data_IF_755236194021
#
_entry.id   IF_755236194021
#
_cell.length_a   1.000
_cell.length_b   1.000
_cell.length_c   1.000
_cell.angle_alpha   90.00
_cell.angle_beta   90.00
_cell.angle_gamma   90.00
#
_symmetry.space_group_name_H-M   'P 1'
#
loop_
_entity.id
_entity.type
_entity.pdbx_description
1 polymer ?
#
# COMPACT_ATOMS: atom_id res chain seq x y z
N UNK A 1 3.54 2.25 18.51
CA UNK A 1 1.66 2.07 18.82
C UNK A 1 1.59 0.49 18.49
N UNK A 2 1.43 -0.49 19.55
CA UNK A 2 1.23 -1.44 19.24
C UNK A 2 -0.21 -2.13 18.29
N UNK A 3 0.10 -2.95 17.19
CA UNK A 3 -0.98 -3.59 16.06
C UNK A 3 -2.53 -3.33 17.30
N UNK A 4 -2.37 -3.81 18.83
CA UNK A 4 -3.49 -4.60 19.17
C UNK A 4 -4.01 -2.46 19.73
N UNK A 5 -3.71 -1.83 19.60
CA UNK A 5 -4.55 -0.62 20.03
C UNK A 5 -5.30 -0.11 19.09
N UNK A 6 -4.99 -0.02 17.43
CA UNK A 6 -5.70 0.04 16.33
C UNK A 6 -7.13 -1.39 16.24
N UNK A 7 -6.65 -2.38 16.50
CA UNK A 7 -7.99 -3.11 16.46
C UNK A 7 -9.01 -3.28 17.28
N UNK A 8 -8.98 -2.77 18.06
CA UNK A 8 -10.27 -2.88 18.97
C UNK A 8 -10.49 -3.73 19.47
N UNK A 9 -9.67 -4.54 19.88
CA UNK A 9 -9.85 -6.41 20.32
C UNK A 9 -10.59 -7.30 19.30
N UNK A 10 -9.82 -6.87 17.89
CA UNK A 10 -10.56 -8.01 16.67
C UNK A 10 -8.93 -8.96 16.94
N UNK A 11 -9.16 -9.99 17.30
CA UNK A 11 -8.34 -11.30 17.03
C UNK A 11 -7.99 -11.64 15.84
N UNK A 12 -6.77 -11.17 15.06
CA UNK A 12 -6.47 -11.45 13.53
C UNK A 12 -6.10 -12.58 12.96
N UNK A 13 -5.86 -12.85 14.08
CA UNK A 13 -5.22 -14.42 13.58
C UNK A 13 -6.64 -15.39 13.80
N UNK A 14 -8.01 -15.42 14.31
CA UNK A 14 -8.92 -15.87 13.71
C UNK A 14 -9.71 -15.21 12.80
N UNK A 15 -9.71 -13.93 12.01
CA UNK A 15 -10.04 -13.73 11.34
C UNK A 15 -9.73 -13.81 9.72
N UNK A 16 -8.12 -14.32 9.77
CA UNK A 16 -7.54 -14.62 8.88
C UNK A 16 -7.94 -16.05 8.28
N UNK A 17 -8.11 -16.65 9.44
CA UNK A 17 -8.34 -17.96 9.46
C UNK A 17 -9.45 -18.15 8.36
N UNK A 18 -10.78 -17.35 9.48
CA UNK A 18 -12.05 -17.25 8.71
C UNK A 18 -11.96 -16.76 7.53
N UNK A 19 -11.27 -16.14 6.98
CA UNK A 19 -11.47 -15.46 5.06
C UNK A 19 -10.42 -16.13 4.60
N UNK A 20 -9.48 -17.14 4.84
CA UNK A 20 -9.03 -18.39 4.35
C UNK A 20 -10.30 -19.38 4.10
N UNK A 21 -10.84 -19.71 5.35
CA UNK A 21 -11.32 -20.66 5.17
C UNK A 21 -12.33 -20.94 4.09
N UNK A 22 -13.12 -19.15 3.76
CA UNK A 22 -14.38 -18.98 3.16
C UNK A 22 -13.84 -18.60 1.74
N UNK A 23 -12.50 -18.90 1.23
CA UNK A 23 -12.04 -18.73 0.11
C UNK A 23 -12.30 -17.37 -0.94
N UNK A 24 -12.97 -16.56 -0.38
CA UNK A 24 -13.12 -15.33 -0.39
C UNK A 24 -11.38 -14.54 -0.14
N UNK A 25 -10.69 -14.90 -0.70
CA UNK A 25 -9.34 -13.69 -1.19
C UNK A 25 -9.26 -12.67 -2.22
N UNK A 26 -9.52 -13.35 -3.52
CA UNK A 26 -10.00 -12.27 -4.48
C UNK A 26 -11.68 -12.63 -4.83
N UNK A 27 -12.33 -11.72 -4.46
CA UNK A 27 -13.53 -11.47 -5.52
C UNK A 27 -13.17 -10.91 -6.73
N UNK A 28 -13.75 -12.02 -8.17
CA UNK A 28 -13.31 -11.53 -9.28
C UNK A 28 -14.67 -10.25 -9.42
N UNK A 29 -14.09 -9.38 -10.12
CA UNK A 29 -14.90 -8.61 -10.54
C UNK A 29 -15.32 -7.61 -9.94
N UNK A 30 -15.15 -6.05 -10.17
CA UNK A 30 -15.68 -4.87 -9.68
C UNK A 30 -16.36 -5.13 -8.66
N UNK A 31 -15.55 -5.60 -7.30
CA UNK A 31 -16.21 -6.05 -6.17
C UNK A 31 -15.69 -5.12 -5.27
N UNK A 32 -17.07 -4.21 -4.54
CA UNK A 32 -16.52 -3.11 -3.64
C UNK A 32 -16.49 -3.75 -2.37
N UNK A 33 -15.32 -3.85 -1.33
CA UNK A 33 -14.90 -4.63 -0.26
C UNK A 33 -16.44 -3.98 0.45
N UNK A 34 -16.69 -4.91 1.21
CA UNK A 34 -17.94 -4.41 2.92
C UNK A 34 -16.77 -3.99 3.81
N UNK A 35 -17.27 -2.91 4.30
CA UNK A 35 -16.28 -1.62 5.16
C UNK A 35 -15.37 -2.99 6.25
N UNK A 36 -16.05 -3.70 6.55
CA UNK A 36 -15.16 -4.49 7.09
C UNK A 36 -13.71 -5.47 6.39
N UNK A 37 -14.35 -6.06 5.16
CA UNK A 37 -13.08 -6.71 4.26
C UNK A 37 -11.98 -5.50 4.20
N UNK A 38 -12.77 -4.54 3.65
CA UNK A 38 -11.48 -3.28 3.38
C UNK A 38 -10.64 -3.23 4.77
N UNK A 39 -11.41 -2.55 5.90
CA UNK A 39 -10.42 -2.67 6.74
C UNK A 39 -9.14 -3.92 7.27
N UNK A 40 -9.69 -5.34 6.83
CA UNK A 40 -8.55 -6.20 6.86
C UNK A 40 -7.97 -5.65 5.69
N UNK A 41 -8.00 -5.43 4.64
CA UNK A 41 -7.31 -4.93 3.03
C UNK A 41 -5.52 -3.77 3.35
N UNK A 42 -6.63 -2.73 4.36
CA UNK A 42 -6.15 -1.47 4.74
C UNK A 42 -4.54 -1.91 5.91
N UNK A 43 -4.82 -3.25 6.53
CA UNK A 43 -3.78 -3.43 7.57
C UNK A 43 -2.33 -4.20 6.89
N UNK A 44 -2.33 -4.79 5.77
CA UNK A 44 -1.15 -5.27 5.09
C UNK A 44 -0.24 -4.82 5.08
N UNK A 45 0.25 -2.95 5.20
CA UNK A 45 1.19 -2.17 4.98
C UNK A 45 1.66 -2.77 6.40
N UNK A 46 0.89 -2.76 7.32
CA UNK A 46 1.40 -2.95 9.01
C UNK A 46 2.21 -4.46 9.21
N UNK A 47 0.99 -5.34 8.86
CA UNK A 47 1.55 -7.11 8.55
C UNK A 47 3.09 -6.82 7.69
N UNK A 48 3.25 -5.92 6.74
CA UNK A 48 4.41 -6.52 5.49
C UNK A 48 5.56 -5.61 6.52
N UNK A 49 5.56 -4.78 7.42
CA UNK A 49 6.92 -4.43 7.98
C UNK A 49 7.29 -5.32 9.53
N UNK A 50 5.93 -5.99 9.94
CA UNK A 50 6.15 -6.60 10.59
C UNK A 50 6.71 -7.83 10.22
N UNK A 51 6.02 -8.71 9.25
CA UNK A 51 7.24 -9.81 8.51
C UNK A 51 8.63 -9.18 8.35
N UNK A 52 8.58 -8.14 7.46
CA UNK A 52 10.34 -7.47 7.48
C UNK A 52 11.04 -7.40 8.59
N UNK A 53 10.65 -6.77 9.57
CA UNK A 53 11.21 -6.68 11.13
C UNK A 53 11.69 -8.23 11.29
N UNK A 54 10.83 -9.11 11.30
CA UNK A 54 11.09 -10.49 11.48
C UNK A 54 12.45 -11.21 10.51
N UNK A 55 12.52 -10.70 9.60
CA UNK A 55 13.15 -11.57 8.72
C UNK A 55 14.54 -10.81 8.98
N UNK A 56 14.67 -9.32 9.23
CA UNK A 56 15.67 -8.89 9.58
C UNK A 56 16.52 -8.80 10.18
N UNK A 57 15.81 -9.51 11.80
CA UNK A 57 16.58 -10.15 12.81
C UNK A 57 17.03 -11.59 13.08
N UNK A 58 16.01 -12.32 12.03
CA UNK A 58 17.00 -13.73 11.86
C UNK A 58 18.19 -13.79 10.73
N UNK A 59 18.34 -13.02 9.83
CA UNK A 59 19.31 -12.48 8.70
C UNK A 59 20.54 -12.12 9.06
N UNK A 60 20.86 -11.45 10.80
CA UNK A 60 21.87 -10.24 10.95
C UNK A 60 21.92 -9.05 9.75
N UNK A 61 21.53 -7.86 10.78
CA UNK A 61 21.52 -6.50 9.50
C UNK A 61 22.46 -6.32 8.60
N UNK A 62 23.39 -7.24 8.06
CA UNK A 62 24.61 -6.86 7.04
C UNK A 62 24.40 -7.22 5.79
N UNK A 63 23.08 -7.86 5.72
CA UNK A 63 22.98 -8.26 4.01
C UNK A 63 21.94 -6.79 3.52
N UNK A 64 20.99 -6.21 4.12
CA UNK A 64 20.27 -5.10 3.43
C UNK A 64 20.49 -3.55 4.02
N UNK A 65 21.52 -3.29 3.67
CA UNK A 65 21.53 -1.38 3.46
C UNK A 65 20.47 -0.67 3.62
N UNK A 66 19.81 -1.55 3.00
CA UNK A 66 18.29 -0.10 2.44
C UNK A 66 17.39 -0.73 3.58
N UNK A 67 16.93 -1.63 4.56
CA UNK A 67 15.65 -2.38 5.39
C UNK A 67 15.05 -0.79 5.61
N UNK A 68 15.66 0.64 5.63
CA UNK A 68 14.78 1.87 6.51
C UNK A 68 14.00 1.69 5.09
N UNK A 69 14.82 1.66 3.92
CA UNK A 69 14.18 2.49 2.52
C UNK A 69 13.05 1.40 2.78
N UNK A 70 13.48 0.03 3.02
CA UNK A 70 11.75 -0.82 2.41
C UNK A 70 10.83 -1.08 3.49
N UNK A 71 11.08 -0.68 4.45
CA UNK A 71 10.24 -0.37 5.18
C UNK A 71 9.31 0.55 5.60
N UNK A 72 10.13 1.94 4.62
CA UNK A 72 9.31 3.57 4.51
C UNK A 72 8.16 2.56 3.10
N UNK A 73 8.39 2.57 2.46
CA UNK A 73 7.73 1.84 1.45
C UNK A 73 6.55 0.93 2.01
N UNK A 74 7.09 0.03 2.24
CA UNK A 74 6.00 -1.40 2.88
C UNK A 74 4.98 -0.25 3.85
N UNK A 75 5.20 0.45 4.64
CA UNK A 75 4.47 1.14 5.38
C UNK A 75 3.50 2.41 4.86
N UNK A 76 4.17 3.12 3.53
CA UNK A 76 3.75 4.29 3.53
C UNK A 76 3.29 4.59 1.89
N UNK A 77 3.35 3.18 1.08
CA UNK A 77 2.77 3.27 -0.37
C UNK A 77 1.04 3.32 -0.55
N UNK A 78 0.71 3.60 0.53
CA UNK A 78 -0.13 3.70 0.33
C UNK A 78 -1.25 4.73 1.15
N UNK A 79 -0.53 6.18 1.33
CA UNK A 79 -0.59 7.27 1.94
C UNK A 79 -0.99 7.87 0.92
N UNK A 80 -1.65 8.87 1.19
CA UNK A 80 -2.19 9.81 0.08
C UNK A 80 -1.44 11.14 0.61
N UNK A 81 -1.57 12.04 -0.96
CA UNK A 81 -0.88 13.39 -0.56
C UNK A 81 -1.88 14.33 0.41
N UNK A 82 -3.24 14.39 0.43
CA UNK A 82 -3.92 15.07 1.44
C UNK A 82 -4.18 14.51 2.51
N UNK A 83 -3.24 13.20 2.98
CA UNK A 83 -3.75 12.38 4.43
C UNK A 83 -4.97 11.93 4.48
N UNK A 84 -5.78 11.19 3.20
CA UNK A 84 -6.82 10.47 3.42
C UNK A 84 -6.32 8.94 2.90
N UNK A 85 -5.36 8.31 2.79
CA UNK A 85 -4.57 7.23 3.07
C UNK A 85 -4.45 6.51 4.32
N UNK A 86 -4.00 5.47 4.58
CA UNK A 86 -3.18 4.43 5.53
C UNK A 86 -2.06 4.46 5.50
N UNK A 87 -1.41 3.13 6.73
CA UNK A 87 -2.41 3.50 7.59
C UNK A 87 -1.74 4.64 9.20
N UNK A 88 -1.54 6.15 8.72
CA UNK A 88 -0.96 6.70 9.37
C UNK A 88 -1.79 8.30 9.05
N UNK A 89 -2.22 8.13 7.94
CA UNK A 89 -2.70 9.34 7.41
C UNK A 89 -2.11 10.52 7.63
N UNK A 90 -0.55 10.32 7.06
CA UNK A 90 0.40 11.49 7.03
C UNK A 90 0.06 12.19 5.60
N UNK A 91 0.37 13.29 5.15
CA UNK A 91 0.26 14.69 4.53
C UNK A 91 1.45 14.95 3.87
N UNK A 92 1.29 15.55 2.74
CA UNK A 92 2.46 16.11 2.29
C UNK A 92 3.70 15.40 1.84
N UNK A 93 4.70 15.85 2.62
CA UNK A 93 5.97 15.50 2.79
C UNK A 93 6.64 14.91 3.99
N UNK A 94 5.29 14.53 5.17
CA UNK A 94 5.16 13.70 5.80
C UNK A 94 5.97 12.17 5.45
N UNK A 95 5.10 11.87 3.91
CA UNK A 95 5.48 11.15 3.65
C UNK A 95 6.51 10.55 2.71
N UNK A 96 7.67 9.57 3.32
CA UNK A 96 9.15 9.05 2.61
C UNK A 96 8.47 9.62 0.92
N UNK A 97 10.03 9.69 0.66
CA UNK A 97 10.04 10.32 -0.42
C UNK A 97 9.73 8.44 -1.48
N UNK A 98 10.62 8.18 -1.56
CA UNK A 98 10.55 6.22 -1.72
C UNK A 98 9.01 5.87 -2.13
N UNK A 99 8.00 6.20 -0.56
CA UNK A 99 6.73 5.38 -0.61
C UNK A 99 5.51 6.13 -1.41
N UNK A 100 6.24 8.03 -1.68
CA UNK A 100 5.65 8.24 -3.09
C UNK A 100 6.33 7.99 -4.34
N UNK A 101 7.60 8.15 -4.47
CA UNK A 101 7.81 7.20 -5.69
C UNK A 101 6.81 6.04 -6.02
N UNK A 102 7.00 5.13 -5.49
CA UNK A 102 5.79 3.50 -5.22
C UNK A 102 4.39 3.83 -5.50
N UNK A 103 3.98 5.07 -4.84
CA UNK A 103 2.37 4.93 -5.18
C UNK A 103 2.40 5.49 -5.59
N UNK A 104 2.82 6.50 -6.42
CA UNK A 104 3.15 6.46 -8.13
C UNK A 104 3.09 5.65 -9.27
N UNK A 105 3.93 4.66 -8.71
CA UNK A 105 4.01 3.72 -10.02
C UNK A 105 3.04 2.23 -9.25
N UNK A 106 2.45 2.32 -8.09
CA UNK A 106 1.19 1.17 -8.31
C UNK A 106 0.33 1.65 -8.87
N UNK A 107 -0.19 3.09 -8.83
CA UNK A 107 -1.56 3.53 -9.58
C UNK A 107 -0.67 3.33 -11.18
N UNK A 108 0.20 3.92 -11.28
CA UNK A 108 0.55 3.49 -13.24
C UNK A 108 0.24 1.84 -13.73
N UNK A 109 1.15 1.46 -12.97
CA UNK A 109 0.69 -0.60 -13.16
C UNK A 109 -0.31 -0.85 -13.02
N UNK A 110 -1.35 -0.08 -12.17
CA UNK A 110 -2.64 -1.13 -11.80
C UNK A 110 -3.99 -0.19 -13.32
N UNK A 111 -3.18 0.78 -13.93
CA UNK A 111 -3.54 1.30 -14.95
C UNK A 111 -2.95 1.02 -16.05
N UNK A 112 -2.15 0.97 -16.47
CA UNK A 112 -1.68 0.39 -17.44
C UNK A 112 -1.51 -0.99 -17.54
N UNK A 113 -1.65 -1.96 -16.79
CA UNK A 113 -1.34 -3.16 -16.78
C UNK A 113 -3.30 -3.97 -16.93
N UNK A 114 -3.12 -5.22 -17.81
CA UNK A 114 -4.19 -5.27 -18.36
C UNK A 114 -4.60 -6.70 -16.92
N UNK A 115 -5.74 -6.59 -16.33
CA UNK A 115 -6.76 -7.29 -15.66
C UNK A 115 -7.88 -8.06 -15.88
N UNK A 116 -8.17 -8.97 -14.62
CA UNK A 116 -9.34 -9.83 -15.19
C UNK A 116 -10.73 -9.16 -15.70
N UNK A 117 -10.59 -7.92 -14.79
CA UNK A 117 -11.65 -7.45 -15.06
C UNK A 117 -11.67 -5.83 -16.19
N UNK A 118 -10.72 -5.62 -16.32
CA UNK A 118 -10.39 -4.40 -17.05
C UNK A 118 -9.06 -4.77 -18.26
N UNK A 119 -8.81 -4.22 -19.17
CA UNK A 119 -8.27 -3.66 -20.43
C UNK A 119 -6.71 -2.65 -19.75
N UNK A 120 -5.72 -3.38 -20.29
CA UNK A 120 -4.52 -2.04 -20.35
C UNK A 120 -5.38 -0.55 -20.45
N UNK A 121 -4.79 0.46 -19.94
CA UNK A 121 -5.20 1.78 -20.43
C UNK A 121 -3.79 2.22 -21.46
N UNK A 122 -4.01 2.67 -22.09
CA UNK A 122 -2.30 3.67 -22.95
C UNK A 122 -1.96 4.17 -22.05
N UNK A 123 -0.73 4.69 -22.00
CA UNK A 123 0.41 5.35 -21.25
C UNK A 123 0.06 6.76 -21.53
N UNK A 124 -0.43 7.46 -22.54
CA UNK A 124 -1.12 8.78 -22.80
C UNK A 124 -2.73 9.02 -21.63
N UNK A 125 -3.74 8.04 -21.70
CA UNK A 125 -4.72 7.71 -20.59
C UNK A 125 -4.35 7.41 -18.98
N UNK A 126 -3.39 7.26 -19.15
CA UNK A 126 -2.87 6.84 -17.59
C UNK A 126 -2.43 7.88 -17.08
N UNK A 127 -1.34 8.55 -18.08
CA UNK A 127 -0.73 9.56 -17.38
C UNK A 127 -1.53 10.95 -17.06
N UNK A 128 -2.62 11.18 -17.51
CA UNK A 128 -4.07 12.05 -17.30
C UNK A 128 -5.02 11.69 -16.39
N UNK A 129 -4.59 10.49 -15.80
CA UNK A 129 -5.52 10.65 -14.51
C UNK A 129 -5.56 11.12 -13.28
N UNK A 130 -6.74 11.53 -12.97
CA UNK A 130 -6.65 12.61 -11.64
C UNK A 130 -6.08 12.34 -10.30
N UNK A 131 -5.62 11.15 -10.39
CA UNK A 131 -4.93 10.34 -8.74
C UNK A 131 -3.24 11.03 -9.63
N UNK A 132 -2.72 10.97 -10.44
CA UNK A 132 -1.33 11.41 -10.27
C UNK A 132 -1.51 13.45 -10.56
N UNK A 133 -2.19 13.79 -10.49
CA UNK A 133 -2.70 15.76 -10.08
C UNK A 133 -1.89 16.07 -9.06
N UNK A 134 -1.79 15.72 -7.76
CA UNK A 134 -1.62 16.26 -7.00
C UNK A 134 -0.01 15.63 -6.52
N UNK A 135 0.27 14.68 -7.01
CA UNK A 135 1.99 13.87 -6.85
C UNK A 135 2.80 14.35 -7.64
N UNK A 136 2.50 14.74 -9.02
CA UNK A 136 3.39 14.94 -10.48
C UNK A 136 4.16 16.24 -9.39
N UNK A 137 3.63 16.96 -9.09
CA UNK A 137 4.50 18.85 -8.80
C UNK A 137 5.73 18.36 -8.30
N UNK A 138 6.16 17.75 -7.65
CA UNK A 138 6.93 17.07 -6.72
C UNK A 138 8.45 16.03 -6.90
N UNK A 139 7.65 15.16 -7.59
CA UNK A 139 8.12 14.30 -8.15
C UNK A 139 8.44 14.18 -9.62
N UNK A 140 7.70 14.73 -10.55
CA UNK A 140 7.86 14.65 -11.83
C UNK A 140 8.32 16.33 -12.51
N UNK A 141 8.58 16.97 -11.54
CA UNK A 141 8.89 19.04 -12.52
C UNK A 141 10.25 19.56 -11.88
N UNK A 142 11.07 18.04 -11.34
CA UNK A 142 12.27 18.30 -11.11
C UNK A 142 12.90 19.03 -12.52
N UNK A 143 13.28 20.07 -12.63
CA UNK A 143 14.06 20.05 -13.91
C UNK A 143 15.07 19.06 -14.18
N UNK A 144 15.68 18.13 -15.04
CA UNK A 144 16.60 17.88 -15.49
C UNK A 144 17.21 18.73 -16.67
#
# INVERSE_FOLDING_TARGET
MEIQQIIGGIDFEREIKAAMRIGRVFKVGGCRAIPYERKIIEMHPLMGSDILNKISREINNDVISSLEVAENIILHHHEKWDGTGYPHRLKGEEIPLEARIVAIVDVFDALASRRPYKDSWSVERTLTNKRFRPIHRDVFLLPF
#
